data_IF_457475947682
#
_entry.id   IF_457475947682
#
_cell.length_a   1.000
_cell.length_b   1.000
_cell.length_c   1.000
_cell.angle_alpha   90.00
_cell.angle_beta   90.00
_cell.angle_gamma   90.00
#
_symmetry.space_group_name_H-M   'P 1'
#
loop_
_entity.id
_entity.type
_entity.pdbx_description
1 polymer ?
#
# COMPACT_ATOMS: atom_id res chain seq x y z
N UNK A 1 18.27 77.76 -2.07
CA UNK A 1 17.61 76.62 -2.75
C UNK A 1 18.23 75.38 -2.76
N UNK A 2 19.23 74.95 -2.48
CA UNK A 2 19.75 73.90 -3.14
C UNK A 2 20.58 72.77 -1.55
N UNK A 3 19.70 72.41 -0.58
CA UNK A 3 20.06 72.02 0.39
C UNK A 3 18.89 70.45 0.55
N UNK A 4 17.62 70.70 0.12
CA UNK A 4 16.48 69.93 -0.03
C UNK A 4 16.56 68.92 -0.44
N UNK A 5 17.41 68.71 -1.76
CA UNK A 5 17.71 67.31 -2.44
C UNK A 5 18.77 66.11 -1.84
N UNK A 6 19.53 67.25 -1.41
CA UNK A 6 20.69 65.87 -0.40
C UNK A 6 19.78 65.19 0.30
N UNK A 7 18.97 65.63 1.38
CA UNK A 7 18.46 65.07 2.37
C UNK A 7 17.43 64.02 2.15
N UNK A 8 16.42 64.58 0.91
CA UNK A 8 15.50 63.48 0.79
C UNK A 8 16.27 62.03 0.38
N UNK A 9 17.42 61.81 -0.55
CA UNK A 9 18.17 60.46 -0.83
C UNK A 9 18.68 59.95 0.42
N UNK A 10 19.49 61.02 1.16
CA UNK A 10 20.38 60.10 2.83
C UNK A 10 19.24 59.43 3.29
N UNK A 11 17.83 59.88 3.84
CA UNK A 11 17.06 59.18 4.37
C UNK A 11 17.05 57.78 3.93
N UNK A 12 16.56 57.27 2.63
CA UNK A 12 16.37 56.15 2.18
C UNK A 12 17.56 55.04 2.58
N UNK A 13 18.47 55.93 1.58
CA UNK A 13 20.01 54.92 1.94
C UNK A 13 20.33 54.63 3.28
N UNK A 14 20.25 55.23 4.48
CA UNK A 14 20.33 55.19 5.76
C UNK A 14 19.16 53.78 6.51
N UNK A 15 17.75 53.85 6.03
CA UNK A 15 16.94 52.74 6.42
C UNK A 15 17.42 51.72 5.43
N UNK A 16 18.03 51.83 4.10
CA UNK A 16 18.85 50.44 3.57
C UNK A 16 19.71 49.79 3.90
N UNK A 17 20.76 50.99 4.90
CA UNK A 17 21.67 50.49 5.32
C UNK A 17 21.17 49.37 6.98
N UNK A 18 20.82 50.30 7.05
CA UNK A 18 19.79 49.54 8.82
C UNK A 18 19.29 48.45 8.72
N UNK A 19 18.51 48.47 7.22
CA UNK A 19 17.41 47.22 7.02
C UNK A 19 18.99 46.02 6.74
N UNK A 20 19.74 46.39 5.98
CA UNK A 20 20.51 44.99 5.61
C UNK A 20 21.73 45.11 6.80
N UNK A 21 22.24 45.65 7.73
CA UNK A 21 22.15 45.32 8.51
C UNK A 21 21.40 44.60 10.16
N UNK A 22 20.32 44.75 9.95
CA UNK A 22 19.02 44.08 10.78
C UNK A 22 19.04 42.58 10.20
N UNK A 23 19.16 42.40 8.34
CA UNK A 23 19.28 41.46 7.69
C UNK A 23 20.32 40.50 8.17
N UNK A 24 21.35 41.08 8.33
CA UNK A 24 23.07 40.40 8.64
C UNK A 24 22.93 39.80 9.67
N UNK A 25 22.68 40.52 10.81
CA UNK A 25 22.60 39.90 12.14
C UNK A 25 21.03 38.93 12.34
N UNK A 26 20.02 38.80 11.76
CA UNK A 26 19.49 38.11 11.54
C UNK A 26 19.61 36.98 11.13
N UNK A 27 20.72 36.82 9.87
CA UNK A 27 21.09 35.95 9.49
C UNK A 27 22.43 35.15 9.93
N UNK A 28 22.73 36.05 10.70
CA UNK A 28 23.73 35.53 11.82
C UNK A 28 23.35 34.63 13.31
N UNK A 29 22.40 35.30 13.96
CA UNK A 29 21.34 34.53 14.55
C UNK A 29 21.05 33.01 14.37
N UNK A 30 20.03 33.54 13.00
CA UNK A 30 19.30 32.05 12.37
C UNK A 30 20.02 31.79 11.44
N UNK A 31 21.66 31.23 11.48
CA UNK A 31 22.18 30.30 10.90
C UNK A 31 21.73 28.71 11.13
N UNK A 32 21.00 27.93 10.99
CA UNK A 32 20.97 26.41 11.00
C UNK A 32 22.11 25.67 10.20
N UNK A 33 22.77 25.21 11.40
CA UNK A 33 23.50 24.13 11.06
C UNK A 33 23.20 22.95 10.12
N UNK A 34 23.58 23.12 8.97
CA UNK A 34 23.56 22.03 8.06
C UNK A 34 24.18 20.54 8.43
N UNK A 35 23.66 20.00 9.19
CA UNK A 35 23.86 18.56 9.99
C UNK A 35 23.99 17.11 8.83
N UNK A 36 24.17 16.19 9.07
CA UNK A 36 24.98 15.42 8.16
C UNK A 36 22.93 14.68 7.78
N UNK A 37 22.19 14.76 9.02
CA UNK A 37 20.93 14.33 8.59
C UNK A 37 20.00 15.02 7.89
N UNK A 38 20.23 16.41 7.49
CA UNK A 38 19.61 17.09 6.92
C UNK A 38 20.45 17.06 5.12
N UNK A 39 21.77 16.79 5.21
CA UNK A 39 21.96 16.38 4.13
C UNK A 39 21.71 14.75 3.41
N UNK A 40 21.69 14.06 4.23
CA UNK A 40 21.13 12.62 3.79
C UNK A 40 19.75 12.82 3.29
N UNK A 41 18.63 13.99 3.61
CA UNK A 41 17.17 14.44 3.42
C UNK A 41 17.39 14.85 2.28
N UNK A 42 18.47 15.93 1.68
CA UNK A 42 18.53 16.69 0.24
C UNK A 42 18.89 15.26 -0.03
N UNK A 43 20.18 13.97 0.11
CA UNK A 43 20.47 13.48 -1.04
C UNK A 43 19.25 12.82 -1.23
N UNK A 44 18.12 11.91 -0.06
CA UNK A 44 17.13 11.09 -0.44
C UNK A 44 16.05 11.60 -0.71
N UNK A 45 15.94 13.01 -1.24
CA UNK A 45 14.68 13.95 -2.12
C UNK A 45 15.20 13.81 -3.59
N UNK A 46 16.36 14.11 -3.84
CA UNK A 46 17.03 13.83 -5.34
C UNK A 46 17.20 12.27 -5.70
N UNK A 47 17.84 11.22 -4.58
CA UNK A 47 18.05 9.82 -5.68
C UNK A 47 16.81 9.23 -5.25
N UNK A 48 15.91 9.36 -4.59
CA UNK A 48 14.69 8.71 -3.79
C UNK A 48 15.36 7.59 -3.01
N UNK A 49 16.35 7.47 -2.59
CA UNK A 49 16.87 7.01 -1.79
C UNK A 49 17.03 7.27 -0.04
N UNK A 50 15.99 6.39 0.59
CA UNK A 50 14.99 6.49 1.90
C UNK A 50 16.97 6.72 3.05
N UNK A 51 17.76 7.39 2.43
CA UNK A 51 19.15 7.52 3.63
C UNK A 51 18.94 7.37 4.63
N UNK A 52 18.04 8.22 5.54
CA UNK A 52 17.95 8.16 7.07
C UNK A 52 17.65 7.09 7.49
N UNK A 53 17.22 5.75 6.61
CA UNK A 53 17.02 4.58 7.47
C UNK A 53 18.21 4.12 7.40
N UNK A 54 19.23 3.72 6.67
CA UNK A 54 20.38 2.78 6.59
C UNK A 54 20.99 3.10 7.22
N UNK A 55 21.31 4.08 8.66
CA UNK A 55 22.47 3.66 8.91
C UNK A 55 22.71 3.40 10.93
N UNK A 56 21.47 3.51 11.55
CA UNK A 56 21.16 2.77 12.64
C UNK A 56 20.33 2.39 13.63
N UNK A 57 18.54 2.05 12.79
CA UNK A 57 17.40 2.05 13.08
C UNK A 57 16.71 0.57 12.69
N UNK A 58 17.45 0.47 11.64
CA UNK A 58 16.85 -1.35 10.78
C UNK A 58 16.98 -2.27 11.42
N UNK A 59 17.70 -2.35 12.48
CA UNK A 59 17.67 -3.61 13.25
C UNK A 59 16.58 -3.32 14.33
N UNK A 60 16.46 -2.00 14.70
CA UNK A 60 15.27 -1.73 15.79
C UNK A 60 13.72 -2.17 14.99
N UNK A 61 13.76 -0.83 14.02
CA UNK A 61 12.35 -1.56 12.90
C UNK A 61 12.35 -2.63 12.46
N UNK A 62 13.23 -3.11 12.09
CA UNK A 62 13.02 -4.82 11.41
C UNK A 62 12.35 -5.62 12.54
N UNK A 63 12.87 -5.63 13.79
CA UNK A 63 12.48 -6.44 14.94
C UNK A 63 10.61 -5.88 15.36
N UNK A 64 10.35 -4.79 15.56
CA UNK A 64 8.77 -4.36 15.53
C UNK A 64 8.28 -4.31 13.74
N UNK A 65 8.19 -5.13 12.90
CA UNK A 65 7.72 -4.98 11.30
C UNK A 65 6.56 -6.04 11.22
N UNK A 66 6.77 -7.13 12.47
CA UNK A 66 5.50 -8.31 12.59
C UNK A 66 4.18 -7.18 13.65
N UNK A 67 4.75 -6.78 14.35
CA UNK A 67 3.64 -5.93 15.25
C UNK A 67 2.97 -5.06 14.46
N UNK A 68 4.16 -4.18 13.83
CA UNK A 68 3.17 -2.78 12.87
C UNK A 68 2.35 -3.82 12.12
N UNK A 69 3.00 -4.58 11.50
CA UNK A 69 1.77 -5.12 10.23
C UNK A 69 0.74 -6.11 10.54
N UNK A 70 0.45 -6.56 11.65
CA UNK A 70 -0.31 -7.52 12.39
C UNK A 70 -1.27 -5.96 12.96
N UNK A 71 -0.93 -4.81 13.15
CA UNK A 71 -2.18 -4.20 13.55
C UNK A 71 -2.62 -3.36 12.91
N UNK A 72 -2.13 -3.47 11.40
CA UNK A 72 -3.02 -3.16 10.10
C UNK A 72 -3.62 -3.89 9.65
N UNK A 73 -2.96 -4.72 8.89
CA UNK A 73 -3.84 -5.80 8.77
C UNK A 73 -4.16 -7.13 9.21
N UNK A 74 -5.88 -7.12 9.56
CA UNK A 74 -6.66 -7.60 10.26
C UNK A 74 -6.65 -9.74 9.89
N UNK A 75 -6.07 -10.67 10.87
CA UNK A 75 -6.52 -11.93 10.21
C UNK A 75 -5.40 -12.51 9.08
N UNK A 76 -4.53 -12.23 8.90
CA UNK A 76 -3.48 -12.27 8.17
C UNK A 76 -1.89 -13.21 9.14
N UNK A 77 -2.55 -13.65 9.94
CA UNK A 77 -0.93 -13.24 11.17
C UNK A 77 0.24 -14.23 10.29
N UNK A 78 -0.33 -15.56 9.59
CA UNK A 78 0.76 -16.34 9.68
C UNK A 78 1.23 -15.59 7.88
N UNK A 79 0.35 -15.23 7.47
CA UNK A 79 1.22 -14.29 6.40
C UNK A 79 2.20 -13.57 6.52
N UNK A 80 1.91 -12.71 7.67
CA UNK A 80 2.31 -11.45 8.44
C UNK A 80 4.18 -12.60 7.94
N UNK A 81 3.74 -12.91 9.20
CA UNK A 81 4.53 -13.94 10.05
C UNK A 81 6.18 -14.46 8.76
N UNK A 82 5.65 -14.93 7.87
CA UNK A 82 6.22 -16.05 6.55
C UNK A 82 7.02 -14.41 5.90
N UNK A 83 6.27 -13.50 5.66
CA UNK A 83 6.63 -12.50 4.47
C UNK A 83 7.72 -11.57 5.35
N UNK A 84 7.90 -11.14 7.02
CA UNK A 84 8.69 -10.85 7.99
C UNK A 84 10.26 -11.28 8.12
N UNK A 85 10.06 -12.67 7.94
CA UNK A 85 11.02 -13.86 8.20
C UNK A 85 11.71 -13.82 6.65
N UNK A 86 11.34 -13.93 6.04
CA UNK A 86 11.99 -13.90 4.34
C UNK A 86 12.64 -12.11 4.19
N UNK A 87 12.51 -10.91 4.37
CA UNK A 87 12.85 -10.05 4.30
C UNK A 87 13.68 -10.17 5.06
N UNK A 88 13.43 -10.34 6.72
CA UNK A 88 14.74 -10.51 7.59
C UNK A 88 15.81 -11.28 7.27
N UNK A 89 15.84 -12.10 6.53
CA UNK A 89 16.42 -13.12 6.12
C UNK A 89 17.28 -12.55 5.26
N UNK A 90 17.12 -11.75 4.14
CA UNK A 90 17.47 -10.95 3.08
C UNK A 90 18.02 -10.20 3.89
N UNK A 91 17.92 -9.42 4.58
CA UNK A 91 18.52 -7.76 5.18
C UNK A 91 19.81 -8.35 6.19
N UNK A 92 19.79 -9.13 6.72
CA UNK A 92 21.29 -10.04 7.18
C UNK A 92 22.00 -10.19 6.60
N UNK A 93 21.59 -10.73 5.25
CA UNK A 93 22.56 -10.50 4.24
C UNK A 93 22.98 -12.26 3.73
N UNK A 94 22.04 -13.37 3.86
CA UNK A 94 22.10 -14.54 3.96
C UNK A 94 21.61 -14.34 2.32
N UNK A 95 20.83 -13.81 1.60
CA UNK A 95 20.24 -13.43 0.59
C UNK A 95 21.69 -13.18 -0.37
N UNK A 96 21.97 -13.90 -1.90
CA UNK A 96 22.63 -13.47 -3.02
C UNK A 96 22.06 -11.96 -3.52
N UNK A 97 23.14 -10.96 -3.02
CA UNK A 97 22.83 -9.62 -2.93
C UNK A 97 22.60 -9.25 -4.18
N UNK A 98 22.81 -9.82 -5.55
CA UNK A 98 22.17 -9.75 -7.07
C UNK A 98 21.08 -9.88 -7.02
N UNK A 99 20.00 -10.47 -6.09
CA UNK A 99 18.75 -10.65 -6.64
C UNK A 99 18.18 -9.89 -5.67
N UNK A 100 16.71 -9.49 -6.12
CA UNK A 100 15.64 -8.57 -4.94
C UNK A 100 15.61 -9.15 -4.02
N UNK A 101 15.46 -8.17 -3.21
CA UNK A 101 15.18 -8.26 -1.55
C UNK A 101 14.35 -9.69 -1.28
N UNK A 102 13.35 -9.12 -1.72
CA UNK A 102 12.50 -10.97 -1.69
C UNK A 102 11.68 -10.77 -3.12
N UNK A 103 11.39 -11.80 -3.38
CA UNK A 103 10.02 -12.46 -4.61
C UNK A 103 8.50 -13.42 -4.03
N UNK A 104 7.49 -12.71 -3.93
CA UNK A 104 6.77 -13.15 -3.01
C UNK A 104 5.71 -13.73 -3.82
N UNK A 105 4.86 -14.68 -4.01
CA UNK A 105 3.74 -14.71 -3.93
C UNK A 105 2.40 -15.12 -3.24
N UNK A 106 1.57 -14.11 -3.60
CA UNK A 106 -0.07 -13.76 -2.21
C UNK A 106 -0.88 -14.59 -3.04
N UNK A 107 -1.42 -15.86 -2.62
CA UNK A 107 -2.31 -16.80 -2.93
C UNK A 107 -3.45 -16.44 -1.94
N UNK A 108 -4.55 -16.14 -2.63
CA UNK A 108 -5.99 -15.91 -1.82
C UNK A 108 -7.22 -15.83 -2.59
N UNK A 109 -8.38 -15.95 -1.63
CA UNK A 109 -9.78 -14.63 -2.06
C UNK A 109 -9.37 -13.55 -2.37
N UNK A 110 -10.07 -12.82 -3.36
CA UNK A 110 -10.40 -11.44 -3.25
C UNK A 110 -11.12 -10.78 -2.27
N UNK A 111 -10.31 -9.41 -2.07
CA UNK A 111 -10.57 -8.91 -0.92
C UNK A 111 -9.99 -9.33 0.82
N UNK A 112 -9.29 -10.47 0.72
CA UNK A 112 -8.52 -10.78 1.67
C UNK A 112 -7.09 -9.72 2.57
N UNK A 113 -6.91 -8.82 1.65
CA UNK A 113 -5.95 -8.51 2.05
C UNK A 113 -4.83 -8.09 1.46
N UNK A 114 -4.51 -8.72 0.26
CA UNK A 114 -3.37 -9.18 -0.18
C UNK A 114 -2.46 -7.79 -0.82
N UNK A 115 -3.19 -6.79 -1.22
CA UNK A 115 -3.16 -5.73 -1.73
C UNK A 115 -2.91 -4.50 -0.37
N UNK A 116 -3.57 -4.57 0.31
CA UNK A 116 -3.17 -3.69 1.27
C UNK A 116 -1.92 -3.84 2.01
N UNK A 117 -1.64 -5.65 2.24
CA UNK A 117 -0.62 -6.22 3.28
C UNK A 117 0.82 -5.51 2.26
N UNK A 118 0.85 -5.60 1.13
CA UNK A 118 1.78 -4.80 -0.04
C UNK A 118 1.65 -2.97 0.07
N UNK A 119 1.40 -2.73 0.48
CA UNK A 119 0.78 -1.33 0.80
C UNK A 119 1.26 -0.76 1.85
N UNK A 120 1.41 -1.13 3.20
CA UNK A 120 1.84 -1.17 4.21
C UNK A 120 3.05 -1.70 4.60
N UNK A 121 3.55 -2.41 4.11
CA UNK A 121 4.75 -3.00 3.54
C UNK A 121 5.83 -1.85 3.45
N UNK A 122 5.35 -1.56 2.18
CA UNK A 122 5.51 -0.16 1.30
C UNK A 122 6.02 0.92 2.22
N UNK A 123 4.84 1.06 2.98
CA UNK A 123 5.09 2.34 3.96
C UNK A 123 5.90 2.19 5.17
N UNK A 124 5.95 0.91 5.68
CA UNK A 124 7.15 0.46 6.66
C UNK A 124 8.38 0.67 6.55
N UNK A 125 8.68 -0.44 5.23
CA UNK A 125 10.10 -0.50 4.79
C UNK A 125 10.88 1.04 4.25
N UNK A 126 9.75 1.65 3.14
CA UNK A 126 10.68 2.75 2.72
C UNK A 126 9.71 4.42 2.84
N UNK A 127 8.78 4.11 4.02
CA UNK A 127 7.68 5.14 4.08
C UNK A 127 7.20 5.75 3.64
N UNK A 128 6.68 5.53 2.40
CA UNK A 128 5.82 6.03 1.53
C UNK A 128 4.75 4.83 0.92
N UNK A 129 3.68 5.19 0.81
CA UNK A 129 2.43 4.30 -0.19
C UNK A 129 2.76 4.71 -1.06
N UNK A 130 3.42 5.66 -1.67
CA UNK A 130 4.03 6.25 -2.99
C UNK A 130 4.91 5.01 -3.22
N UNK A 131 6.08 4.67 -2.95
CA UNK A 131 7.03 3.31 -2.79
C UNK A 131 6.63 2.25 -3.30
N UNK A 132 4.81 1.92 -3.71
CA UNK A 132 4.39 0.66 -4.53
C UNK A 132 4.22 0.91 -5.64
N UNK A 133 4.70 0.45 -6.66
CA UNK A 133 4.26 0.18 -7.92
C UNK A 133 3.35 -0.99 -8.27
N UNK A 134 2.36 -0.71 -8.67
CA UNK A 134 1.43 -1.42 -8.85
C UNK A 134 1.23 -1.78 -10.21
N UNK A 135 1.08 -2.50 -10.96
CA UNK A 135 0.95 -2.84 -12.45
C UNK A 135 -0.07 -4.23 -11.91
N UNK A 136 -1.28 -4.02 -13.40
CA UNK A 136 -2.09 -4.89 -13.43
C UNK A 136 -2.09 -5.93 -14.51
N UNK A 137 -1.87 -7.11 -14.00
CA UNK A 137 -1.72 -8.08 -15.27
C UNK A 137 -2.56 -8.49 -16.24
N UNK A 138 -3.83 -8.11 -15.67
CA UNK A 138 -4.81 -8.28 -17.14
C UNK A 138 -4.86 -7.33 -18.53
N UNK A 139 -4.03 -6.15 -18.05
CA UNK A 139 -3.67 -5.50 -19.12
C UNK A 139 -2.25 -6.23 -20.10
N UNK A 140 -1.96 -7.08 -19.54
CA UNK A 140 -0.76 -7.76 -20.51
C UNK A 140 -1.26 -9.34 -20.87
N UNK A 141 -2.10 -9.20 -20.81
CA UNK A 141 -2.92 -10.58 -21.47
C UNK A 141 -2.16 -10.68 -22.88
N UNK A 142 -2.17 -10.31 -23.92
CA UNK A 142 -1.83 -10.20 -25.30
C UNK A 142 0.09 -10.19 -25.35
N UNK A 143 0.72 -10.71 -25.90
CA UNK A 143 1.97 -10.54 -26.53
C UNK A 143 2.37 -9.44 -26.93
N UNK A 144 1.89 -8.35 -27.52
CA UNK A 144 1.74 -7.12 -28.21
C UNK A 144 1.73 -6.15 -26.46
N UNK A 145 1.23 -6.25 -25.94
CA UNK A 145 1.27 -5.26 -24.52
C UNK A 145 2.30 -5.31 -23.67
N UNK A 146 2.86 -6.97 -23.92
CA UNK A 146 4.28 -7.35 -23.14
C UNK A 146 5.21 -6.39 -23.00
N UNK A 147 5.32 -6.06 -24.28
CA UNK A 147 6.45 -4.60 -24.59
C UNK A 147 6.59 -3.49 -23.67
N UNK A 148 5.18 -2.79 -23.44
CA UNK A 148 4.86 -2.07 -22.82
C UNK A 148 5.62 -1.80 -21.30
N UNK A 149 5.66 -3.23 -20.66
CA UNK A 149 6.54 -3.40 -19.71
C UNK A 149 7.85 -2.79 -19.53
N UNK A 150 8.87 -3.05 -20.80
CA UNK A 150 10.22 -3.01 -21.04
C UNK A 150 10.60 -2.13 -21.63
N UNK A 151 9.21 -1.60 -23.00
CA UNK A 151 9.32 -0.36 -23.32
C UNK A 151 9.77 -1.05 -25.19
N UNK A 152 8.81 -0.02 -26.06
CA UNK A 152 8.55 -0.72 -27.28
C UNK A 152 10.09 -0.63 -28.26
N UNK A 153 10.29 -1.60 -29.50
CA UNK A 153 11.29 -1.71 -30.08
C UNK A 153 11.43 0.11 -30.65
N UNK A 154 12.81 0.36 -31.35
CA UNK A 154 12.49 1.55 -32.41
C UNK A 154 11.86 1.64 -33.17
N UNK A 155 10.51 2.77 -33.61
CA UNK A 155 10.22 3.14 -34.83
C UNK A 155 8.75 2.16 -34.42
N UNK A 156 8.60 1.31 -33.67
CA UNK A 156 7.42 1.22 -33.31
C UNK A 156 6.19 2.43 -32.11
N UNK A 157 4.96 1.96 -32.25
CA UNK A 157 4.53 3.09 -31.21
C UNK A 157 4.41 2.99 -29.51
N UNK A 158 4.48 4.44 -29.00
CA UNK A 158 5.04 3.83 -27.73
C UNK A 158 6.61 3.65 -27.07
N UNK A 159 7.46 4.02 -28.40
CA UNK A 159 8.82 3.96 -28.02
C UNK A 159 9.58 5.01 -26.72
N UNK A 160 8.98 5.91 -27.23
CA UNK A 160 9.30 7.00 -26.68
C UNK A 160 8.27 7.13 -25.06
N UNK A 161 7.54 6.78 -24.47
CA UNK A 161 6.79 6.36 -23.43
C UNK A 161 7.84 5.65 -22.25
N UNK A 162 8.78 4.74 -23.05
CA UNK A 162 9.42 3.74 -22.42
C UNK A 162 8.87 2.67 -21.76
N UNK A 163 9.40 1.49 -20.97
CA UNK A 163 8.53 0.50 -20.68
C UNK A 163 8.13 1.05 -19.11
N UNK A 164 6.52 0.64 -18.46
CA UNK A 164 5.94 0.73 -17.49
C UNK A 164 6.92 0.64 -16.75
N UNK A 165 7.41 -0.45 -16.51
CA UNK A 165 7.87 -1.23 -15.66
C UNK A 165 8.95 -0.81 -15.48
N UNK A 166 9.92 -0.84 -16.24
CA UNK A 166 11.53 -0.59 -15.80
C UNK A 166 11.37 1.01 -15.96
N UNK A 167 10.86 1.91 -16.26
CA UNK A 167 10.48 3.42 -15.79
C UNK A 167 10.67 3.82 -14.40
N UNK A 168 8.71 3.15 -14.09
CA UNK A 168 8.51 3.53 -12.92
C UNK A 168 9.74 3.24 -11.83
N UNK A 169 10.53 1.74 -12.08
CA UNK A 169 11.46 1.10 -10.98
C UNK A 169 12.95 1.81 -10.82
N UNK A 170 13.38 2.26 -12.62
CA UNK A 170 14.53 3.49 -12.34
C UNK A 170 13.86 4.42 -11.51
N UNK A 171 12.95 5.14 -11.70
CA UNK A 171 12.66 6.73 -10.62
C UNK A 171 12.31 6.37 -9.34
N UNK A 172 12.32 4.68 -9.03
CA UNK A 172 11.63 4.67 -7.83
C UNK A 172 12.78 3.00 -7.49
N UNK A 173 14.10 3.18 -6.73
CA UNK A 173 14.67 1.82 -7.17
C UNK A 173 14.58 1.01 -5.87
N UNK A 174 13.65 2.53 -4.70
CA UNK A 174 13.47 1.60 -3.74
C UNK A 174 12.17 1.66 -3.69
N UNK A 175 11.59 0.35 -4.11
CA UNK A 175 10.12 0.03 -4.25
C UNK A 175 9.50 -1.59 -3.97
N UNK A 176 8.33 -1.39 -3.62
CA UNK A 176 7.57 -2.63 -4.13
C UNK A 176 7.01 -2.86 -5.19
N UNK A 177 7.25 -3.99 -6.04
CA UNK A 177 6.76 -3.96 -7.49
C UNK A 177 5.47 -5.13 -7.32
N UNK A 178 4.06 -4.99 -7.24
CA UNK A 178 2.99 -5.64 -7.17
C UNK A 178 2.67 -5.80 -8.46
N UNK A 179 2.90 -6.95 -9.05
CA UNK A 179 1.75 -7.50 -10.13
C UNK A 179 0.69 -7.88 -9.98
N UNK A 180 -0.42 -7.43 -9.77
CA UNK A 180 -1.60 -7.80 -9.70
C UNK A 180 -2.34 -8.91 -10.84
N UNK A 181 -2.71 -9.97 -9.66
CA UNK A 181 -3.67 -11.13 -10.97
C UNK A 181 -2.51 -11.77 -11.94
N UNK A 182 -0.82 -11.95 -11.36
CA UNK A 182 -0.30 -12.85 -12.16
C UNK A 182 -0.70 -14.05 -13.60
N UNK A 183 -1.88 -14.56 -13.27
CA UNK A 183 -2.34 -15.62 -13.95
C UNK A 183 -3.15 -15.38 -14.87
N UNK A 184 -2.99 -13.88 -15.74
CA UNK A 184 -3.99 -13.14 -16.29
C UNK A 184 -2.88 -12.96 -17.33
N UNK A 185 -1.33 -12.81 -16.84
CA UNK A 185 -0.20 -12.32 -17.96
C UNK A 185 0.24 -13.30 -18.93
N UNK A 186 0.36 -12.81 -20.14
CA UNK A 186 0.88 -13.76 -20.98
C UNK A 186 2.18 -14.05 -20.40
N UNK A 187 2.82 -15.52 -21.49
CA UNK A 187 3.86 -16.36 -21.37
C UNK A 187 5.34 -15.50 -21.36
N UNK A 188 5.10 -14.81 -22.16
CA UNK A 188 6.36 -13.98 -22.08
C UNK A 188 6.86 -12.74 -20.64
N UNK A 189 5.73 -12.62 -19.91
CA UNK A 189 5.99 -11.45 -18.66
C UNK A 189 6.75 -12.77 -17.70
N UNK A 190 6.18 -13.59 -17.84
CA UNK A 190 7.04 -14.59 -17.26
C UNK A 190 8.45 -14.62 -17.19
N UNK A 191 9.02 -14.80 -18.77
CA UNK A 191 10.64 -14.87 -19.11
C UNK A 191 11.21 -13.48 -18.77
N UNK A 192 10.63 -11.98 -18.63
CA UNK A 192 10.91 -10.73 -18.52
C UNK A 192 11.22 -11.01 -16.52
N UNK A 193 10.36 -11.86 -15.61
CA UNK A 193 10.21 -11.91 -14.24
C UNK A 193 11.12 -12.46 -14.00
N UNK A 194 11.72 -14.00 -14.64
CA UNK A 194 12.42 -14.81 -14.56
C UNK A 194 14.17 -14.00 -14.61
N UNK A 195 14.20 -13.32 -15.38
CA UNK A 195 15.20 -12.14 -15.56
C UNK A 195 15.59 -11.83 -14.76
N UNK A 196 14.90 -10.59 -13.80
CA UNK A 196 14.94 -9.84 -12.98
C UNK A 196 14.85 -10.81 -11.72
N UNK A 197 14.02 -12.00 -11.47
CA UNK A 197 14.48 -12.79 -10.39
C UNK A 197 16.12 -13.62 -9.65
N UNK A 198 16.32 -13.60 -11.40
CA UNK A 198 17.87 -14.47 -11.15
C UNK A 198 18.73 -13.68 -11.06
N UNK A 199 18.97 -12.34 -11.87
CA UNK A 199 19.67 -11.01 -12.25
C UNK A 199 19.77 -9.82 -11.48
N UNK A 200 18.60 -9.85 -11.03
CA UNK A 200 18.28 -8.44 -10.26
C UNK A 200 18.33 -7.65 -11.14
N UNK A 201 17.96 -6.99 -12.45
CA UNK A 201 18.21 -6.39 -13.13
C UNK A 201 17.65 -6.45 -14.22
N UNK A 202 17.19 -5.75 -14.98
CA UNK A 202 16.37 -5.78 -16.74
C UNK A 202 16.86 -4.94 -17.77
N UNK A 203 17.26 -5.03 -18.96
CA UNK A 203 17.29 -4.05 -19.90
C UNK A 203 16.38 -3.49 -20.72
N UNK A 204 15.93 -2.29 -20.68
CA UNK A 204 14.65 -1.58 -20.91
C UNK A 204 15.03 -1.41 -22.87
N UNK A 205 14.16 -0.85 -23.46
CA UNK A 205 14.21 -0.90 -25.23
C UNK A 205 15.22 0.20 -25.63
N UNK A 206 15.75 1.14 -24.68
CA UNK A 206 16.73 1.81 -24.74
C UNK A 206 18.09 1.06 -24.62
N UNK A 207 18.21 0.40 -24.19
CA UNK A 207 19.51 -0.33 -23.80
C UNK A 207 20.26 0.06 -22.56
N UNK A 208 19.41 0.55 -21.64
CA UNK A 208 19.11 1.14 -20.13
C UNK A 208 19.35 -0.14 -18.94
N UNK A 209 20.48 -0.08 -18.47
CA UNK A 209 19.93 -1.14 -17.54
C UNK A 209 19.33 -1.01 -16.34
N UNK A 210 18.43 -1.20 -15.52
CA UNK A 210 17.56 -1.13 -14.63
C UNK A 210 17.62 -2.14 -13.49
N UNK A 211 17.95 -1.50 -12.55
CA UNK A 211 18.63 -2.13 -11.49
C UNK A 211 17.23 -2.93 -10.36
N UNK A 212 17.21 -3.60 -9.82
CA UNK A 212 15.73 -3.98 -9.36
C UNK A 212 16.19 -4.92 -7.88
N UNK A 213 17.81 -4.66 -7.65
CA UNK A 213 17.99 -5.51 -6.27
C UNK A 213 17.78 -4.86 -5.25
N UNK A 214 17.10 -3.50 -5.09
CA UNK A 214 16.51 -2.99 -3.74
C UNK A 214 15.05 -2.62 -4.19
N UNK A 215 14.35 -4.06 -4.98
CA UNK A 215 12.88 -4.13 -4.91
C UNK A 215 12.31 -5.33 -4.09
N UNK A 216 11.41 -5.07 -3.53
CA UNK A 216 10.51 -6.40 -3.07
C UNK A 216 9.55 -6.30 -4.62
N UNK A 217 9.35 -7.92 -5.11
CA UNK A 217 8.48 -8.20 -5.93
C UNK A 217 7.20 -8.70 -5.51
N UNK A 218 6.11 -8.55 -5.55
CA UNK A 218 5.40 -9.12 -5.12
C UNK A 218 3.84 -9.24 -5.79
N UNK A 219 3.44 -10.88 -6.19
CA UNK A 219 3.08 -11.01 -7.32
C UNK A 219 1.73 -11.40 -6.66
N UNK A 220 0.30 -11.26 -7.03
CA UNK A 220 -0.95 -11.83 -6.10
C UNK A 220 -1.73 -12.80 -7.30
N UNK A 221 -2.13 -13.63 -6.77
CA UNK A 221 -2.97 -14.90 -7.65
C UNK A 221 -4.34 -14.95 -6.83
N UNK A 222 -5.48 -15.91 -7.52
CA UNK A 222 -6.66 -15.95 -6.62
C UNK A 222 -6.56 -17.76 -7.43
N UNK A 223 -5.15 -17.88 -8.17
CA UNK A 223 -5.35 -19.45 -8.06
C UNK A 223 -5.27 -20.33 -6.98
N UNK A 224 -5.87 -21.55 -6.90
CA UNK A 224 -6.32 -22.25 -6.02
C UNK A 224 -7.70 -22.17 -5.02
N UNK A 225 -7.91 -20.98 -5.01
CA UNK A 225 -9.27 -20.40 -4.15
C UNK A 225 -10.70 -21.34 -4.38
N UNK A 226 -10.45 -20.78 -6.34
CA UNK A 226 -11.92 -21.32 -6.99
C UNK A 226 -12.08 -23.10 -6.36
N UNK A 227 -10.91 -23.79 -6.74
CA UNK A 227 -10.81 -25.14 -6.45
C UNK A 227 -10.86 -26.11 -5.24
N UNK A 228 -10.62 -24.93 -4.52
CA UNK A 228 -10.91 -25.31 -3.02
C UNK A 228 -12.46 -25.08 -2.57
N UNK A 229 -13.11 -24.42 -3.60
CA UNK A 229 -14.54 -23.82 -3.53
C UNK A 229 -15.51 -25.27 -4.32
N UNK A 230 -15.06 -25.33 -5.24
CA UNK A 230 -15.07 -26.67 -6.41
C UNK A 230 -15.42 -28.10 -5.28
N UNK A 231 -14.04 -28.54 -4.54
CA UNK A 231 -13.98 -29.66 -3.56
C UNK A 231 -14.91 -29.58 -3.03
N UNK A 232 -15.12 -28.58 -2.05
CA UNK A 232 -15.88 -28.15 -1.42
C UNK A 232 -17.86 -28.65 -1.23
N UNK A 233 -17.41 -28.25 -2.64
CA UNK A 233 -18.98 -28.29 -3.37
C UNK A 233 -18.87 -29.90 -4.35
N UNK A 234 -17.92 -30.84 -3.90
CA UNK A 234 -18.43 -31.78 -5.04
C UNK A 234 -19.59 -32.91 -4.13
N UNK A 235 -19.81 -33.23 -5.30
CA UNK A 235 -21.29 -33.91 -5.24
C UNK A 235 -20.17 -35.83 -4.65
N UNK A 236 -20.39 -36.22 -3.70
CA UNK A 236 -19.88 -37.57 -3.17
C UNK A 236 -19.21 -36.83 -1.54
N UNK A 237 -19.14 -37.59 -0.61
CA UNK A 237 -18.78 -37.91 0.38
C UNK A 237 -17.69 -37.10 1.10
N UNK A 238 -17.25 -35.94 1.03
CA UNK A 238 -16.15 -34.80 1.74
C UNK A 238 -16.85 -34.37 2.74
N UNK A 239 -16.66 -34.73 3.92
CA UNK A 239 -17.05 -34.39 5.36
C UNK A 239 -16.33 -33.04 5.17
N UNK A 240 -17.08 -32.48 5.75
CA UNK A 240 -16.33 -31.25 6.66
C UNK A 240 -15.06 -31.33 7.39
N UNK A 241 -15.12 -32.29 7.40
CA UNK A 241 -13.76 -32.33 8.47
C UNK A 241 -12.48 -32.14 7.41
N UNK A 242 -12.91 -32.13 5.82
CA UNK A 242 -11.40 -32.06 5.24
C UNK A 242 -11.24 -31.04 4.78
N UNK A 243 -12.06 -30.44 5.08
CA UNK A 243 -11.85 -28.36 4.66
C UNK A 243 -11.08 -27.88 5.74
N UNK A 244 -11.05 -28.24 6.93
CA UNK A 244 -10.25 -27.83 7.79
C UNK A 244 -8.81 -28.36 7.73
N UNK A 245 -8.46 -29.31 6.91
CA UNK A 245 -7.03 -30.13 6.96
C UNK A 245 -6.05 -28.98 6.06
N UNK A 246 -5.24 -28.21 6.69
CA UNK A 246 -4.48 -27.48 5.93
C UNK A 246 -3.93 -28.21 4.95
N UNK A 247 -3.26 -29.42 5.43
CA UNK A 247 -2.54 -30.26 4.44
C UNK A 247 -3.10 -30.72 3.14
N UNK A 248 -4.42 -30.57 2.63
CA UNK A 248 -5.20 -31.33 2.11
C UNK A 248 -5.40 -29.58 1.25
N UNK A 249 -5.68 -28.67 1.87
CA UNK A 249 -5.74 -27.11 1.10
C UNK A 249 -4.08 -26.76 0.75
N UNK A 250 -3.06 -26.70 1.14
CA UNK A 250 -2.23 -26.98 0.69
C UNK A 250 -1.90 -27.82 -0.43
N UNK A 251 -2.04 -28.67 -0.52
CA UNK A 251 -1.80 -29.84 -1.81
C UNK A 251 -2.43 -29.21 -2.93
N UNK A 252 -4.35 -28.68 -2.74
CA UNK A 252 -4.98 -28.52 -3.88
C UNK A 252 -4.23 -27.06 -4.47
N UNK A 253 -3.48 -26.35 -3.82
CA UNK A 253 -2.81 -24.83 -3.98
C UNK A 253 -1.75 -25.31 -4.80
N UNK A 254 -0.85 -26.31 -4.11
CA UNK A 254 0.50 -26.69 -5.01
C UNK A 254 -0.12 -27.30 -6.62
N UNK A 255 -1.16 -28.27 -6.92
CA UNK A 255 -1.19 -28.68 -7.54
C UNK A 255 -1.93 -27.40 -8.68
N UNK A 256 -2.59 -26.76 -7.88
CA UNK A 256 -3.15 -25.33 -8.98
C UNK A 256 -1.73 -24.51 -9.56
N UNK A 257 -1.00 -24.38 -8.61
CA UNK A 257 -0.02 -23.80 -9.33
C UNK A 257 0.74 -24.26 -10.17
N UNK A 258 0.97 -25.62 -10.07
CA UNK A 258 2.20 -26.16 -10.99
C UNK A 258 1.03 -26.20 -12.18
N UNK A 259 0.17 -26.08 -12.42
CA UNK A 259 -1.16 -26.66 -13.53
C UNK A 259 -0.69 -25.43 -14.77
N UNK A 260 -0.86 -24.12 -13.59
CA UNK A 260 -0.98 -22.65 -13.89
C UNK A 260 0.56 -22.10 -14.42
N UNK A 261 1.83 -21.94 -13.11
CA UNK A 261 2.88 -21.86 -13.82
C UNK A 261 3.79 -23.08 -14.01
N UNK A 262 4.83 -22.46 -14.87
CA UNK A 262 6.39 -23.35 -15.03
C UNK A 262 6.90 -23.88 -13.77
N UNK A 263 7.60 -24.79 -13.08
CA UNK A 263 8.18 -25.53 -12.34
C UNK A 263 9.22 -24.45 -12.00
N UNK A 264 10.17 -23.92 -13.49
CA UNK A 264 11.10 -22.78 -13.27
C UNK A 264 10.63 -21.85 -12.71
N UNK A 265 10.03 -21.25 -12.95
CA UNK A 265 9.31 -20.14 -12.19
C UNK A 265 8.68 -20.05 -10.91
N UNK A 266 8.05 -21.33 -10.45
CA UNK A 266 7.98 -21.42 -9.01
C UNK A 266 8.96 -21.32 -8.23
N UNK A 267 10.12 -22.18 -8.78
CA UNK A 267 11.33 -22.22 -8.01
C UNK A 267 12.01 -21.00 -7.88
N UNK A 268 12.07 -20.36 -8.24
CA UNK A 268 12.45 -18.92 -8.57
C UNK A 268 12.05 -17.79 -7.53
N UNK A 269 10.32 -17.84 -6.86
CA UNK A 269 9.68 -17.26 -5.83
C UNK A 269 10.72 -18.08 -4.65
N UNK A 270 10.49 -16.84 -3.75
CA UNK A 270 11.59 -17.04 -1.94
C UNK A 270 10.38 -17.63 -1.48
N UNK A 271 8.96 -16.94 -1.52
CA UNK A 271 8.21 -17.77 -0.28
C UNK A 271 6.71 -17.32 -0.96
N UNK A 272 5.68 -18.82 -1.31
CA UNK A 272 4.50 -18.50 -1.02
C UNK A 272 3.84 -18.36 -0.34
N UNK A 273 3.06 -17.14 -0.25
CA UNK A 273 2.06 -16.85 1.09
C UNK A 273 0.57 -16.63 0.93
N UNK A 274 0.11 -17.64 1.75
CA UNK A 274 -1.40 -17.81 2.11
C UNK A 274 -2.35 -17.10 2.39
N UNK A 275 -3.38 -16.22 2.05
CA UNK A 275 -4.16 -15.57 2.79
C UNK A 275 -5.25 -16.43 2.83
N UNK A 276 -5.75 -16.28 4.02
CA UNK A 276 -7.33 -17.22 4.69
C UNK A 276 -8.15 -16.40 4.05
N UNK A 277 -9.21 -17.01 4.32
CA UNK A 277 -10.36 -16.28 4.38
C UNK A 277 -10.97 -15.12 5.55
N UNK A 278 -11.52 -14.38 5.57
CA UNK A 278 -12.01 -13.23 6.75
C UNK A 278 -12.95 -13.67 7.25
N UNK A 279 -12.94 -14.08 9.09
CA UNK A 279 -14.68 -14.09 9.63
C UNK A 279 -14.84 -13.02 9.72
N UNK A 280 -16.26 -13.10 9.82
CA UNK A 280 -17.36 -11.73 10.68
C UNK A 280 -16.94 -10.87 11.23
N UNK A 281 -15.73 -11.44 12.27
CA UNK A 281 -15.20 -10.96 13.80
C UNK A 281 -13.62 -10.10 13.07
N UNK A 282 -12.85 -10.63 12.11
CA UNK A 282 -12.17 -9.86 11.26
C UNK A 282 -12.80 -8.61 10.56
N UNK A 283 -13.70 -9.21 9.31
CA UNK A 283 -14.42 -7.89 9.28
C UNK A 283 -14.71 -6.76 10.30
N UNK A 284 -15.12 -6.94 11.18
CA UNK A 284 -15.38 -5.86 12.54
C UNK A 284 -14.57 -5.13 12.55
N UNK A 285 -13.29 -5.91 13.00
CA UNK A 285 -12.22 -5.19 13.09
C UNK A 285 -11.02 -4.56 12.45
N UNK A 286 -11.61 -4.71 10.88
CA UNK A 286 -11.32 -4.01 9.92
C UNK A 286 -12.35 -2.85 9.84
N UNK A 287 -13.34 -2.77 9.82
CA UNK A 287 -14.25 -1.61 10.10
C UNK A 287 -13.72 -0.38 10.73
N UNK A 288 -12.97 -0.91 12.26
CA UNK A 288 -12.60 0.30 12.65
C UNK A 288 -11.50 0.86 12.45
N UNK A 289 -10.68 0.49 11.58
CA UNK A 289 -9.63 0.99 10.81
C UNK A 289 -9.69 1.81 9.62
N UNK A 290 -11.00 1.10 9.01
CA UNK A 290 -11.66 1.89 7.65
C UNK A 290 -12.62 3.39 8.63
N UNK A 291 -12.87 3.22 9.40
CA UNK A 291 -14.09 4.15 10.06
C UNK A 291 -12.73 5.14 10.62
N UNK A 292 -11.15 5.01 11.12
CA UNK A 292 -10.34 5.98 11.63
C UNK A 292 -10.45 6.89 10.05
N UNK A 293 -10.53 7.15 9.52
CA UNK A 293 -10.56 7.85 8.13
C UNK A 293 -11.82 8.89 8.56
N UNK A 294 -12.72 8.18 9.01
CA UNK A 294 -13.71 9.26 8.82
C UNK A 294 -13.94 10.02 9.73
N UNK A 295 -13.49 9.62 11.19
CA UNK A 295 -13.66 10.28 12.35
C UNK A 295 -12.33 11.30 11.89
N UNK A 296 -11.54 11.41 11.50
CA UNK A 296 -10.31 12.30 11.26
C UNK A 296 -11.24 13.25 10.25
N UNK A 297 -12.08 13.22 9.42
CA UNK A 297 -12.96 14.06 8.02
C UNK A 297 -13.81 14.67 9.27
N UNK A 298 -14.43 14.28 9.69
CA UNK A 298 -15.51 14.55 10.30
C UNK A 298 -14.83 15.36 11.98
N UNK A 299 -13.76 15.01 12.28
CA UNK A 299 -13.25 16.04 13.35
C UNK A 299 -13.07 17.15 12.59
N UNK A 300 -12.25 16.87 11.07
CA UNK A 300 -11.61 18.19 10.75
C UNK A 300 -12.59 19.26 10.46
N UNK A 301 -13.94 18.81 10.30
CA UNK A 301 -15.42 19.77 10.42
C UNK A 301 -15.69 20.30 11.76
N UNK A 302 -15.22 19.99 12.53
CA UNK A 302 -15.33 20.49 14.12
C UNK A 302 -16.46 20.03 14.23
N UNK A 303 -17.07 18.38 14.16
CA UNK A 303 -18.02 17.51 15.00
C UNK A 303 -17.22 15.95 15.31
N UNK A 304 -17.61 15.49 16.21
CA UNK A 304 -17.82 14.25 16.76
C UNK A 304 -18.00 13.54 16.47
N UNK A 305 -17.70 12.45 15.86
CA UNK A 305 -18.73 10.96 15.56
C UNK A 305 -18.56 10.02 16.41
N UNK A 306 -20.00 9.12 16.81
CA UNK A 306 -19.43 8.20 17.76
C UNK A 306 -20.59 7.05 17.43
N UNK A 307 -20.24 5.70 16.87
CA UNK A 307 -20.86 4.73 16.67
C UNK A 307 -20.51 3.67 17.64
N UNK A 308 -22.07 3.11 18.04
CA UNK A 308 -22.05 2.18 19.13
C UNK A 308 -21.50 0.57 17.79
N UNK A 309 -21.16 -0.40 18.61
CA UNK A 309 -20.71 -1.61 18.26
C UNK A 309 -22.19 -2.28 17.80
N UNK A 310 -23.17 -2.29 17.51
CA UNK A 310 -24.08 -2.84 17.11
C UNK A 310 -24.49 -1.92 16.00
N UNK A 311 -24.51 -0.91 15.45
CA UNK A 311 -24.21 -0.25 14.54
C UNK A 311 -23.14 -0.02 13.32
N UNK A 312 -21.44 -0.80 14.26
CA UNK A 312 -20.48 -1.25 13.45
C UNK A 312 -20.61 -2.77 12.81
N UNK A 313 -21.51 -3.73 13.54
CA UNK A 313 -21.87 -4.95 12.92
C UNK A 313 -22.82 -4.84 12.24
N UNK A 314 -23.81 -4.19 12.46
CA UNK A 314 -24.31 -4.00 11.45
C UNK A 314 -23.81 -3.61 9.36
N UNK A 315 -23.28 -2.70 9.52
CA UNK A 315 -22.27 -2.05 8.61
C UNK A 315 -21.44 -3.67 8.40
N UNK A 316 -20.47 -4.43 9.05
CA UNK A 316 -19.77 -5.03 8.70
C UNK A 316 -20.89 -6.68 8.08
N UNK A 317 -21.63 -7.03 8.38
CA UNK A 317 -22.72 -7.82 8.06
C UNK A 317 -23.28 -7.28 6.36
N UNK A 318 -23.92 -5.84 6.22
CA UNK A 318 -24.06 -5.97 5.12
C UNK A 318 -22.86 -5.50 3.97
N UNK A 319 -21.56 -5.31 4.41
CA UNK A 319 -20.12 -5.15 4.22
C UNK A 319 -19.18 -6.43 3.41
N UNK A 320 -20.02 -7.17 4.07
CA UNK A 320 -18.87 -8.99 4.42
C UNK A 320 -20.13 -9.49 3.31
N UNK A 321 -19.02 -10.12 1.99
CA UNK A 321 -19.63 -10.74 1.00
C UNK A 321 -18.19 -11.96 1.03
N UNK A 322 -18.73 -13.61 1.12
CA UNK A 322 -18.18 -14.31 1.51
C UNK A 322 -17.17 -14.93 0.05
N UNK A 323 -17.35 -14.02 -0.99
CA UNK A 323 -16.86 -14.05 -2.20
C UNK A 323 -16.00 -13.39 -2.66
N UNK A 324 -16.10 -11.98 -2.15
CA UNK A 324 -15.51 -10.72 -2.23
C UNK A 324 -14.99 -10.33 -1.11
N UNK A 325 -15.10 -10.88 0.11
CA UNK A 325 -14.17 -10.48 1.32
C UNK A 325 -15.13 -9.25 2.01
N UNK A 326 -13.91 -8.52 2.18
CA UNK A 326 -13.76 -7.21 2.68
C UNK A 326 -13.81 -6.00 1.70
N UNK A 327 -14.03 -6.07 0.61
CA UNK A 327 -14.59 -5.19 -0.64
C UNK A 327 -15.46 -4.31 -0.63
N UNK A 328 -16.77 -5.04 -0.13
CA UNK A 328 -17.65 -4.38 -0.49
C UNK A 328 -17.78 -3.46 0.57
N UNK A 329 -16.73 -3.66 1.92
CA UNK A 329 -17.10 -2.99 3.04
C UNK A 329 -17.35 -1.27 2.75
N UNK A 330 -16.39 -0.99 2.01
CA UNK A 330 -16.29 0.27 1.74
C UNK A 330 -17.67 1.47 1.37
N UNK A 331 -17.99 0.47 0.42
CA UNK A 331 -19.05 0.83 -0.04
C UNK A 331 -20.02 0.78 0.76
N UNK A 332 -21.04 -0.27 1.72
CA UNK A 332 -21.42 -0.23 3.06
C UNK A 332 -21.02 1.09 3.64
N UNK A 333 -19.74 1.09 4.16
CA UNK A 333 -19.97 2.14 4.89
C UNK A 333 -20.31 4.02 4.30
N UNK A 334 -19.82 3.68 2.78
CA UNK A 334 -20.61 4.91 2.40
C UNK A 334 -22.30 4.90 1.94
N UNK A 335 -23.09 4.06 1.73
CA UNK A 335 -23.96 3.83 1.76
C UNK A 335 -25.42 4.24 2.98
N UNK A 336 -24.59 3.26 3.98
CA UNK A 336 -25.26 3.29 5.30
C UNK A 336 -25.03 4.36 6.22
N UNK A 337 -23.29 4.98 6.28
CA UNK A 337 -23.00 5.68 7.28
C UNK A 337 -22.51 7.29 6.55
N UNK A 338 -22.14 7.58 5.00
CA UNK A 338 -21.66 8.95 4.43
C UNK A 338 -22.71 9.41 4.27
N UNK A 339 -23.43 8.69 3.42
CA UNK A 339 -24.85 9.22 3.05
C UNK A 339 -25.54 10.13 3.96
N UNK A 340 -26.20 9.08 4.80
CA UNK A 340 -26.68 9.57 5.92
C UNK A 340 -26.33 10.64 6.78
N UNK A 341 -24.37 10.21 7.25
CA UNK A 341 -24.24 12.07 7.71
C UNK A 341 -24.62 13.13 6.76
N UNK A 342 -24.18 13.01 5.51
CA UNK A 342 -24.22 14.31 4.72
C UNK A 342 -25.45 14.38 4.80
N UNK A 343 -26.67 14.11 5.04
CA UNK A 343 -28.11 14.65 4.94
C UNK A 343 -28.28 15.37 5.98
N UNK A 344 -27.69 14.68 7.53
CA UNK A 344 -28.07 15.15 9.00
C UNK A 344 -27.17 15.95 8.83
N UNK A 345 -25.90 16.45 8.00
CA UNK A 345 -24.75 18.35 8.61
C UNK A 345 -25.51 18.60 7.26
N UNK A 346 -26.23 18.69 6.29
CA UNK A 346 -26.48 19.82 5.38
C UNK A 346 -28.17 20.40 6.03
N UNK A 347 -28.98 19.32 6.64
CA UNK A 347 -30.21 19.49 7.15
C UNK A 347 -30.26 20.29 8.47
N UNK A 348 -29.26 19.57 9.23
CA UNK A 348 -29.63 20.51 10.72
C UNK A 348 -28.76 21.51 10.79
N UNK A 349 -28.87 21.87 11.79
CA UNK A 349 -28.46 23.61 12.07
C UNK A 349 -26.99 23.20 13.42
N UNK A 350 -26.42 22.22 12.56
CA UNK A 350 -25.22 21.55 13.56
C UNK A 350 -24.46 22.86 14.20
N UNK A 351 -24.15 23.13 15.33
CA UNK A 351 -22.59 23.64 16.04
C UNK A 351 -21.62 23.06 16.29
N UNK A 352 -20.31 23.92 15.85
CA UNK A 352 -19.09 23.38 16.79
C UNK A 352 -19.06 22.71 17.72
N UNK A 353 -18.51 21.22 17.50
CA UNK A 353 -18.37 20.70 18.83
C UNK A 353 -19.10 20.02 19.05
N UNK A 354 -20.29 19.44 18.38
CA UNK A 354 -21.63 19.22 18.30
C UNK A 354 -21.11 17.44 18.21
N UNK A 355 -21.54 16.64 18.53
CA UNK A 355 -21.42 14.90 18.86
C UNK A 355 -22.69 14.06 18.18
N UNK A 356 -22.64 13.41 16.96
CA UNK A 356 -23.31 12.58 15.95
C UNK A 356 -23.07 11.33 16.77
N UNK A 357 -23.89 10.61 17.33
CA UNK A 357 -24.33 9.21 17.66
C UNK A 357 -24.98 8.56 16.46
N UNK A 358 -24.59 7.47 15.94
CA UNK A 358 -24.94 6.53 15.04
C UNK A 358 -25.10 5.24 16.10
N UNK A 359 -26.81 4.61 16.07
CA UNK A 359 -27.16 4.13 16.72
C UNK A 359 -27.96 2.47 15.72
N UNK A 360 -28.37 1.47 16.24
CA UNK A 360 -28.99 0.62 15.07
C UNK A 360 -30.50 0.64 15.65
N UNK A 361 -31.49 0.85 14.75
CA UNK A 361 -32.51 0.78 15.09
C UNK A 361 -33.01 -0.51 14.76
N UNK A 362 -33.31 -1.20 15.59
CA UNK A 362 -33.43 -2.96 15.38
C UNK A 362 -34.61 -3.31 14.82
N UNK A 363 -35.74 -2.56 14.81
CA UNK A 363 -37.17 -2.67 14.63
C UNK A 363 -37.31 -2.12 12.88
N UNK A 364 -36.60 -1.19 12.13
CA UNK A 364 -36.45 -0.84 10.72
C UNK A 364 -35.14 -1.67 10.28
N UNK A 365 -34.41 -2.06 11.06
CA UNK A 365 -33.07 -2.35 10.38
C UNK A 365 -32.11 -1.74 9.82
N UNK A 366 -32.17 -0.04 10.21
CA UNK A 366 -31.15 1.18 9.61
C UNK A 366 -30.80 1.41 10.40
N UNK A 367 -29.66 2.32 9.96
CA UNK A 367 -28.82 3.24 11.22
C UNK A 367 -29.84 4.82 11.38
N UNK A 368 -29.73 4.67 12.45
CA UNK A 368 -30.48 5.98 13.22
C UNK A 368 -29.18 7.02 13.58
N UNK A 369 -29.21 8.23 13.13
CA UNK A 369 -28.25 9.02 13.56
C UNK A 369 -29.05 10.74 14.35
N UNK A 370 -28.03 10.77 15.31
CA UNK A 370 -28.55 11.85 16.41
C UNK A 370 -27.51 13.04 16.79
N UNK A 371 -28.07 13.94 16.64
CA UNK A 371 -27.30 14.73 17.18
C UNK A 371 -27.25 15.25 18.51
N UNK A 372 -26.17 15.00 19.60
CA UNK A 372 -26.41 15.20 20.47
C UNK A 372 -25.66 16.42 21.55
N UNK A 373 -26.33 17.75 21.25
CA UNK A 373 -24.88 18.99 22.02
C UNK A 373 -24.38 18.43 22.82
N UNK A 374 -23.35 18.58 23.47
CA UNK A 374 -22.52 19.19 24.92
C UNK A 374 -23.03 19.73 25.51
N UNK A 375 -23.58 19.57 27.12
CA UNK A 375 -24.10 20.21 27.75
C UNK A 375 -22.91 21.61 28.40
#
# INVERSE_FOLDING_TARGET
ATVTGVQTCALPIFQLDEMKKEWEANLKENRQTVDAEEIANVISMMSGIPVQRMAQAEGIKLAGMKEDLQAKVIAQDTAIEKLVKAILRSRVGLKDPNKPIGTFMFLGPTGVGKTHLAKELAKYMFGSADALIRIDMSEYMEKFTVSRLVGAPPGYVGYEEGGQLTEKVRRKPYSIVLLDEIEKAHPDVFNILLQVMDEGRLTDSYGRMVDFKNTVIIMTSNIGTRQLKEFGRGVGFATQSRLDDKEFSRSVIQKALNKSFAPEFINRVDEIITFDQLSLEAITKIIDIELKGLYDRIESIGYKLVIEDKAKEFIASKGYDVQYGARPLKRAIQTYLEDGLSELIISSSLKEGDTIQVTLNEEKGELEMKVVSPE
#
